data_IF_118621191916
#
_entry.id   IF_118621191916
#
_cell.length_a   1.000
_cell.length_b   1.000
_cell.length_c   1.000
_cell.angle_alpha   90.00
_cell.angle_beta   90.00
_cell.angle_gamma   90.00
#
_symmetry.space_group_name_H-M   'P 1'
#
loop_
_entity.id
_entity.type
_entity.pdbx_description
1 polymer ?
#
# COMPACT_ATOMS: atom_id res chain seq x y z
N UNK A 1 -23.41 -7.64 19.00
CA UNK A 1 -21.77 -8.30 17.87
C UNK A 1 -21.69 -8.05 16.65
N UNK A 2 -20.58 -7.39 16.36
CA UNK A 2 -20.48 -6.34 15.21
C UNK A 2 -20.16 -7.98 13.92
N UNK A 3 -20.33 -7.87 12.95
CA UNK A 3 -20.38 -8.91 12.02
C UNK A 3 -18.66 -9.09 11.90
N UNK A 4 -17.81 -9.77 11.44
CA UNK A 4 -16.52 -9.90 11.01
C UNK A 4 -16.27 -9.06 9.43
N UNK A 5 -17.28 -9.10 8.78
CA UNK A 5 -17.39 -8.35 8.05
C UNK A 5 -17.31 -6.78 7.88
N UNK A 6 -17.66 -6.27 9.09
CA UNK A 6 -17.93 -4.60 9.19
C UNK A 6 -16.00 -4.09 9.33
N UNK A 7 -15.27 -5.23 10.16
CA UNK A 7 -13.66 -4.39 10.53
C UNK A 7 -12.98 -4.55 9.53
N UNK A 8 -12.21 -4.02 9.17
CA UNK A 8 -10.39 -4.72 8.56
C UNK A 8 -9.53 -5.62 9.21
N UNK A 9 -9.56 -7.04 8.92
CA UNK A 9 -8.96 -7.68 9.61
C UNK A 9 -8.06 -8.82 9.13
N UNK A 10 -6.94 -9.17 9.52
CA UNK A 10 -5.95 -10.45 8.85
C UNK A 10 -5.62 -11.51 9.75
N UNK A 11 -5.35 -12.27 9.25
CA UNK A 11 -4.51 -13.62 10.69
C UNK A 11 -3.28 -13.25 10.17
N UNK A 12 -3.23 -13.62 11.61
CA UNK A 12 -1.27 -14.00 11.48
C UNK A 12 -1.08 -15.36 11.49
N UNK A 13 0.37 -15.57 11.75
CA UNK A 13 1.12 -16.21 11.25
C UNK A 13 0.79 -17.21 12.92
N UNK A 14 0.05 -17.20 13.79
CA UNK A 14 -0.62 -18.56 14.30
C UNK A 14 -2.11 -18.41 13.90
N UNK A 15 -2.54 -18.12 12.72
CA UNK A 15 -4.05 -18.20 12.11
C UNK A 15 -5.00 -17.10 13.67
N UNK A 16 -4.41 -16.44 14.37
CA UNK A 16 -5.49 -15.69 14.98
C UNK A 16 -5.84 -14.33 14.19
N UNK A 17 -6.94 -13.64 14.51
CA UNK A 17 -7.47 -12.48 13.59
C UNK A 17 -7.20 -11.15 14.69
N UNK A 18 -6.56 -11.07 13.48
CA UNK A 18 -5.80 -9.61 14.16
C UNK A 18 -6.82 -8.38 13.61
N UNK A 19 -7.58 -7.35 14.32
CA UNK A 19 -7.85 -6.26 13.55
C UNK A 19 -6.93 -5.00 13.34
N UNK A 20 -6.95 -4.81 11.86
CA UNK A 20 -6.04 -3.92 11.81
C UNK A 20 -6.84 -2.35 11.78
N UNK A 21 -5.43 -1.50 12.13
CA UNK A 21 -6.03 0.18 12.06
C UNK A 21 -6.32 0.50 11.03
N UNK A 22 -7.47 1.33 10.61
CA UNK A 22 -8.32 1.90 9.51
C UNK A 22 -7.14 2.88 8.74
N UNK A 23 -6.31 3.29 9.07
CA UNK A 23 -5.45 4.11 8.53
C UNK A 23 -4.38 3.05 7.97
N UNK A 24 -3.74 2.26 8.17
CA UNK A 24 -3.05 0.96 7.21
C UNK A 24 -3.87 0.05 6.39
N UNK A 25 -5.15 0.05 6.00
CA UNK A 25 -6.28 -0.44 5.24
C UNK A 25 -6.10 -0.20 3.81
N UNK A 26 -5.97 -0.95 2.88
CA UNK A 26 -5.97 -0.30 1.39
C UNK A 26 -6.81 0.21 0.86
N UNK A 27 -7.52 1.33 0.30
CA UNK A 27 -8.97 1.00 -0.38
C UNK A 27 -9.27 0.16 -1.14
N UNK A 28 -8.55 -0.41 -1.58
CA UNK A 28 -9.11 -1.90 -2.30
C UNK A 28 -9.19 -3.02 -1.25
N UNK A 29 -10.36 -3.24 -0.61
CA UNK A 29 -9.97 -4.31 0.29
C UNK A 29 -9.64 -5.96 -0.35
N UNK A 30 -10.46 -5.72 -1.06
CA UNK A 30 -10.52 -7.81 -2.13
C UNK A 30 -9.79 -7.32 -2.65
N UNK A 31 -8.68 -6.20 -3.10
CA UNK A 31 -7.68 -6.69 -3.65
C UNK A 31 -6.37 -6.27 -2.81
N UNK A 32 -5.68 -7.79 -2.42
CA UNK A 32 -3.95 -8.04 -2.21
C UNK A 32 -3.85 -6.73 -3.55
N UNK A 33 -2.23 -6.08 -3.15
CA UNK A 33 -1.82 -5.36 -4.60
C UNK A 33 -1.45 -5.73 -5.60
N UNK A 34 -1.38 -7.15 -5.53
CA UNK A 34 -1.65 -8.23 -6.70
C UNK A 34 -2.96 -8.46 -7.52
N UNK A 35 -3.95 -8.15 -6.81
CA UNK A 35 -5.17 -8.47 -7.15
C UNK A 35 -6.06 -8.20 -8.21
N UNK A 36 -6.15 -6.80 -7.77
CA UNK A 36 -6.65 -5.50 -9.32
C UNK A 36 -5.91 -5.84 -10.26
N UNK A 37 -4.51 -6.57 -9.79
CA UNK A 37 -3.60 -6.82 -11.10
C UNK A 37 -3.36 -7.99 -11.52
N UNK A 38 -4.38 -8.61 -10.48
CA UNK A 38 -4.45 -10.40 -10.74
C UNK A 38 -4.62 -10.67 -12.28
N UNK A 39 -5.86 -10.19 -12.75
CA UNK A 39 -6.47 -10.55 -14.62
C UNK A 39 -5.56 -9.50 -15.18
N UNK A 40 -4.85 -8.80 -14.67
CA UNK A 40 -4.11 -7.36 -15.45
C UNK A 40 -2.47 -7.03 -15.09
N UNK A 41 -1.78 -8.27 -15.00
CA UNK A 41 -0.90 -7.99 -14.30
C UNK A 41 0.42 -7.63 -15.26
N UNK A 42 -0.10 -7.75 -16.66
CA UNK A 42 0.61 -7.66 -17.63
C UNK A 42 0.51 -6.15 -17.95
N UNK A 43 -1.28 -5.21 -17.90
CA UNK A 43 -0.64 -3.51 -17.87
C UNK A 43 0.12 -3.09 -16.80
N UNK A 44 -0.05 -3.76 -15.30
CA UNK A 44 0.77 -3.06 -14.24
C UNK A 44 2.83 -3.40 -14.49
N UNK A 45 3.02 -4.34 -15.15
CA UNK A 45 3.78 -4.62 -15.69
C UNK A 45 4.47 -3.93 -16.64
N UNK A 46 3.34 -3.29 -17.62
CA UNK A 46 4.13 -2.67 -18.87
C UNK A 46 4.20 -1.18 -18.25
N UNK A 47 3.49 -0.51 -16.89
CA UNK A 47 3.55 0.88 -16.57
C UNK A 47 4.69 0.60 -15.67
N UNK A 48 5.11 -0.58 -15.06
CA UNK A 48 5.97 0.19 -13.83
C UNK A 48 7.65 -0.37 -15.31
N UNK A 49 7.48 -0.94 -16.14
CA UNK A 49 8.51 -0.68 -17.39
C UNK A 49 8.68 0.04 -17.93
N UNK A 50 7.47 0.66 -18.00
CA UNK A 50 7.50 2.00 -18.65
C UNK A 50 8.12 3.59 -17.65
N UNK A 51 8.00 3.06 -16.51
CA UNK A 51 7.92 4.16 -15.42
C UNK A 51 9.63 3.94 -15.15
N UNK A 52 10.40 2.75 -15.39
CA UNK A 52 11.62 1.97 -14.63
C UNK A 52 12.62 2.73 -15.83
N UNK A 53 12.38 2.44 -17.25
CA UNK A 53 12.19 2.91 -18.93
C UNK A 53 12.40 4.45 -19.13
N UNK A 54 12.08 5.51 -18.35
CA UNK A 54 12.09 6.85 -18.19
C UNK A 54 11.41 7.01 -19.48
N UNK A 55 9.96 6.15 -19.91
CA UNK A 55 9.39 6.33 -20.91
C UNK A 55 8.13 7.57 -20.59
N UNK A 56 7.51 7.89 -21.67
CA UNK A 56 6.64 9.34 -21.26
C UNK A 56 5.14 8.53 -20.75
N UNK A 57 5.10 9.02 -19.60
CA UNK A 57 3.57 8.44 -19.23
C UNK A 57 2.93 9.30 -18.45
N UNK A 58 1.23 9.48 -19.25
CA UNK A 58 0.04 10.20 -19.37
C UNK A 58 -0.43 10.23 -17.63
N UNK A 59 -0.88 11.11 -17.68
CA UNK A 59 -1.30 11.27 -16.18
C UNK A 59 -2.17 10.12 -15.11
N UNK A 60 -3.07 9.77 -16.30
CA UNK A 60 -3.95 8.48 -16.08
C UNK A 60 -2.96 7.38 -15.67
N UNK A 61 -1.89 6.80 -16.39
CA UNK A 61 -0.91 6.20 -16.00
C UNK A 61 0.27 6.21 -15.04
N UNK A 62 -0.09 7.47 -14.83
CA UNK A 62 1.06 8.28 -13.47
C UNK A 62 0.13 7.65 -11.78
N UNK A 63 -1.39 8.16 -12.29
CA UNK A 63 -2.89 7.30 -11.54
C UNK A 63 -2.16 6.00 -10.78
N UNK A 64 -2.32 5.03 -12.08
CA UNK A 64 -2.17 3.93 -11.98
C UNK A 64 -1.62 3.58 -10.98
N UNK A 65 -0.06 3.60 -11.30
CA UNK A 65 0.79 3.31 -10.37
C UNK A 65 1.37 4.06 -9.40
N UNK A 66 0.43 5.04 -9.40
CA UNK A 66 0.58 5.93 -7.50
C UNK A 66 -0.80 5.13 -6.51
N UNK A 67 -1.87 4.35 -7.61
CA UNK A 67 -2.69 3.89 -6.78
C UNK A 67 -2.31 2.60 -6.42
N UNK A 68 -0.90 2.07 -7.05
CA UNK A 68 -0.35 0.93 -6.77
C UNK A 68 0.21 0.21 -5.80
N UNK A 69 1.17 1.54 -6.12
CA UNK A 69 2.45 1.96 -4.75
C UNK A 69 1.13 2.17 -3.30
N UNK A 70 0.12 3.12 -3.51
CA UNK A 70 -0.56 3.06 -2.36
C UNK A 70 -1.24 1.51 -1.31
N UNK A 71 -1.53 0.58 -2.46
CA UNK A 71 -2.07 -0.27 -2.11
C UNK A 71 -1.07 -0.93 -1.44
N UNK A 72 -0.19 -1.37 -2.27
CA UNK A 72 0.96 -1.96 -1.58
C UNK A 72 1.53 -1.75 -0.45
N UNK A 73 2.17 -0.11 -0.31
CA UNK A 73 2.76 -0.24 0.59
C UNK A 73 1.35 -0.42 2.11
N UNK A 74 0.63 0.16 2.04
CA UNK A 74 -0.21 -0.25 3.14
C UNK A 74 -0.49 -1.69 3.31
N UNK A 75 -0.68 -2.32 2.25
CA UNK A 75 -0.66 -4.00 2.52
C UNK A 75 0.64 -4.78 3.43
N UNK A 76 2.04 -4.03 2.76
CA UNK A 76 2.84 -4.13 3.66
C UNK A 76 3.20 -3.96 4.94
N UNK A 77 2.36 -2.99 5.28
CA UNK A 77 2.47 -2.24 6.66
C UNK A 77 1.34 -2.72 7.41
N UNK A 78 0.03 -3.23 6.99
CA UNK A 78 -1.28 -4.01 7.72
C UNK A 78 -0.50 -5.16 8.00
N UNK A 79 -0.12 -6.11 7.14
CA UNK A 79 1.10 -7.21 7.50
C UNK A 79 1.87 -7.57 8.44
N UNK A 80 3.25 -6.45 8.68
CA UNK A 80 3.57 -6.00 9.60
C UNK A 80 3.03 -6.01 11.04
N UNK A 81 1.80 -5.29 10.97
CA UNK A 81 1.32 -5.09 12.41
C UNK A 81 0.35 -6.33 12.69
N UNK A 82 0.01 -6.70 11.71
CA UNK A 82 -0.73 -8.33 12.08
C UNK A 82 0.81 -9.46 12.47
N UNK A 83 1.76 -9.19 12.17
CA UNK A 83 2.54 -10.29 13.00
C UNK A 83 3.26 -9.64 13.78
N UNK A 84 3.45 -8.56 14.29
CA UNK A 84 3.49 -8.48 15.68
C UNK A 84 2.76 -8.94 16.62
N UNK A 85 3.52 -8.82 17.97
CA UNK A 85 2.87 -9.17 19.33
C UNK A 85 1.86 -7.90 19.45
N UNK A 86 1.22 -7.97 20.56
CA UNK A 86 -0.20 -6.97 21.17
C UNK A 86 0.67 -6.00 21.61
N UNK A 87 1.51 -6.06 22.25
CA UNK A 87 2.82 -4.73 22.76
C UNK A 87 3.42 -4.38 22.04
N UNK A 88 3.79 -4.79 20.93
CA UNK A 88 4.77 -3.74 20.03
C UNK A 88 3.48 -3.48 18.88
N UNK A 89 2.29 -3.84 18.41
CA UNK A 89 1.29 -3.53 17.47
C UNK A 89 1.22 -1.61 17.82
N UNK A 90 0.94 -1.32 19.13
CA UNK A 90 0.59 0.08 20.01
C UNK A 90 1.53 1.07 19.52
N UNK A 91 3.21 0.35 19.11
CA UNK A 91 3.83 0.95 19.34
C UNK A 91 4.26 1.27 17.67
N UNK A 92 4.00 0.31 16.77
CA UNK A 92 4.35 0.41 15.59
C UNK A 92 3.26 1.39 14.57
N UNK A 93 1.47 1.34 15.21
CA UNK A 93 0.55 1.92 15.01
C UNK A 93 0.75 3.61 15.02
N UNK A 94 1.57 3.74 16.32
CA UNK A 94 1.99 5.33 16.60
C UNK A 94 2.99 5.99 15.66
N UNK A 95 4.23 4.89 15.38
CA UNK A 95 5.55 5.55 14.61
C UNK A 95 5.03 5.56 12.89
N UNK A 96 4.27 4.73 12.40
CA UNK A 96 3.83 4.31 11.29
C UNK A 96 2.64 5.44 10.48
N UNK A 97 1.51 5.57 11.61
CA UNK A 97 0.58 6.69 11.46
C UNK A 97 1.00 7.64 10.56
N UNK A 98 1.81 8.84 10.40
CA UNK A 98 2.23 9.58 9.74
C UNK A 98 2.72 8.97 8.20
N UNK A 99 3.62 8.05 8.32
CA UNK A 99 4.36 7.42 7.16
C UNK A 99 3.04 7.39 5.96
N UNK A 100 1.64 6.75 6.71
CA UNK A 100 0.64 5.97 6.33
C UNK A 100 -0.22 7.26 5.86
N UNK A 101 -0.18 8.10 6.63
CA UNK A 101 -1.22 9.58 6.61
C UNK A 101 -0.21 9.83 5.07
N UNK A 102 0.81 10.11 5.03
CA UNK A 102 1.88 11.09 4.35
C UNK A 102 1.82 10.20 2.40
N UNK A 103 1.57 8.72 2.52
CA UNK A 103 1.68 7.77 1.15
C UNK A 103 0.13 8.07 1.00
N UNK A 104 -0.67 8.12 1.32
CA UNK A 104 -2.50 8.91 1.01
C UNK A 104 -2.53 9.68 0.50
N UNK A 105 -1.96 11.28 0.92
CA UNK A 105 -1.68 12.15 0.37
C UNK A 105 -1.17 12.46 -0.89
N UNK A 106 0.46 12.04 -0.93
CA UNK A 106 1.14 11.84 -2.24
C UNK A 106 0.27 11.47 -3.11
N UNK A 107 -0.03 9.65 -2.99
CA UNK A 107 -0.81 9.45 -3.99
C UNK A 107 -2.14 9.53 -4.63
N UNK A 108 -3.04 10.60 -3.58
CA UNK A 108 -3.62 10.83 -4.10
C UNK A 108 -3.52 11.98 -5.33
N UNK A 109 -2.46 13.06 -4.70
CA UNK A 109 -2.36 14.31 -5.82
C UNK A 109 -1.09 13.87 -6.70
N UNK A 110 -0.83 12.41 -7.23
CA UNK A 110 0.19 12.40 -8.05
C UNK A 110 -0.88 12.17 -8.92
N UNK A 111 0.64 13.41 -10.37
CA UNK A 111 0.31 13.87 -11.13
C UNK A 111 1.06 13.47 -12.35
N UNK A 112 2.40 13.31 -11.90
CA UNK A 112 3.46 13.30 -12.51
C UNK A 112 4.80 12.27 -12.46
N UNK A 113 5.75 12.07 -13.35
CA UNK A 113 6.73 11.22 -13.02
C UNK A 113 7.60 11.31 -11.58
N UNK A 114 7.81 12.69 -11.26
CA UNK A 114 8.31 13.16 -10.51
C UNK A 114 7.29 12.97 -8.54
N UNK A 115 6.07 12.90 -8.80
CA UNK A 115 5.31 12.57 -8.22
C UNK A 115 5.42 11.29 -7.71
N UNK A 116 5.73 9.85 -8.58
CA UNK A 116 6.06 8.64 -8.27
C UNK A 116 7.70 8.69 -7.66
N UNK A 117 8.49 9.06 -8.35
CA UNK A 117 9.52 9.01 -7.95
C UNK A 117 9.94 9.64 -6.31
N UNK A 118 9.33 10.82 -6.36
CA UNK A 118 9.08 11.17 -4.70
C UNK A 118 8.09 9.81 -3.80
N UNK A 119 7.50 9.55 -3.93
CA UNK A 119 6.90 8.36 -2.94
C UNK A 119 7.59 7.08 -3.61
N UNK A 120 7.98 6.84 -4.37
CA UNK A 120 9.43 5.68 -3.94
C UNK A 120 10.23 5.98 -3.23
N UNK A 121 10.80 7.18 -3.53
CA UNK A 121 11.68 7.89 -2.34
C UNK A 121 11.47 7.65 -0.60
N UNK A 122 10.43 7.86 -0.59
CA UNK A 122 9.56 7.92 0.93
C UNK A 122 9.89 6.60 1.55
N UNK A 123 9.20 5.93 -0.01
CA UNK A 123 8.81 4.12 0.60
C UNK A 123 10.05 3.63 0.89
N UNK A 124 11.30 4.05 0.21
CA UNK A 124 12.32 3.51 0.59
C UNK A 124 13.22 3.69 2.04
N UNK A 125 13.40 4.78 2.13
CA UNK A 125 13.37 5.30 3.67
C UNK A 125 12.77 4.55 4.82
N UNK A 126 11.74 3.99 4.62
CA UNK A 126 10.88 3.12 5.47
C UNK A 126 11.25 1.67 4.97
N UNK A 127 11.65 1.15 4.13
CA UNK A 127 12.32 -0.08 3.75
C UNK A 127 11.23 -0.93 2.87
N UNK A 128 10.23 0.03 2.55
CA UNK A 128 9.36 -0.13 1.17
C UNK A 128 9.90 -0.18 -0.16
N UNK A 129 10.15 -2.04 -0.64
CA UNK A 129 10.36 -1.65 -1.67
C UNK A 129 9.00 -1.88 -2.34
N UNK A 130 8.19 -1.51 -3.30
CA UNK A 130 7.02 -1.43 -4.59
C UNK A 130 7.50 -1.85 -5.60
N UNK A 131 8.71 -1.54 -6.12
CA UNK A 131 9.06 -2.43 -7.62
C UNK A 131 10.19 -3.37 -7.64
#
# INVERSE_FOLDING_TARGET
MKRLNDMPWMRNWKGEIVEIPSIFVPPKRSKHPYWKYRDDKDRLKTLLSKFLNKEQLSEAEVKEIADYFLNYSLHVMSMAYASMDEEFRSIYAKENKELARKIREMTSRARSRLDLEAIIGLLLEYGIDPI
#
